data_IF_834617034282
#
_entry.id   IF_834617034282
#
_cell.length_a   1.000
_cell.length_b   1.000
_cell.length_c   1.000
_cell.angle_alpha   90.00
_cell.angle_beta   90.00
_cell.angle_gamma   90.00
#
_symmetry.space_group_name_H-M   'P 1'
#
loop_
_entity.id
_entity.type
_entity.pdbx_description
1 polymer ?
#
# COMPACT_ATOMS: atom_id res chain seq x y z
N UNK A 1 -23.96 -8.07 -13.79
CA UNK A 1 -23.38 -8.25 -12.21
C UNK A 1 -22.23 -7.90 -11.75
N UNK A 2 -21.86 -6.54 -11.78
CA UNK A 2 -20.86 -6.09 -11.24
C UNK A 2 -19.99 -6.57 -10.00
N UNK A 3 -19.00 -6.10 -10.14
CA UNK A 3 -17.84 -6.81 -8.75
C UNK A 3 -18.19 -5.65 -7.88
N UNK A 4 -18.19 -6.17 -6.41
CA UNK A 4 -17.83 -4.36 -5.49
C UNK A 4 -16.54 -3.72 -5.74
N UNK A 5 -16.14 -2.67 -5.82
CA UNK A 5 -14.76 -2.06 -6.35
C UNK A 5 -14.35 -2.94 -5.04
N UNK A 6 -12.94 -2.85 -5.41
CA UNK A 6 -11.75 -3.55 -4.60
C UNK A 6 -11.35 -1.90 -3.34
N UNK A 7 -11.17 -2.17 -2.53
CA UNK A 7 -10.69 -1.06 -1.45
C UNK A 7 -9.19 -0.89 -1.44
N UNK A 8 -8.63 0.15 -1.48
CA UNK A 8 -7.18 0.69 -1.11
C UNK A 8 -7.21 1.55 -0.02
N UNK A 9 -6.18 1.07 0.81
CA UNK A 9 -5.88 1.95 1.67
C UNK A 9 -4.76 2.39 0.97
N UNK A 10 -4.46 3.34 1.92
CA UNK A 10 -3.63 4.54 1.78
C UNK A 10 -2.90 5.42 2.82
N UNK A 11 -1.80 4.91 2.99
CA UNK A 11 -0.85 5.47 4.25
C UNK A 11 0.03 6.23 4.11
N UNK A 12 0.13 7.76 4.28
CA UNK A 12 0.89 8.55 3.55
C UNK A 12 0.50 9.67 4.17
N UNK A 13 1.74 10.63 5.06
CA UNK A 13 1.21 11.52 6.22
C UNK A 13 1.45 12.75 5.46
N UNK A 14 1.98 12.71 4.17
CA UNK A 14 2.01 14.17 3.27
C UNK A 14 0.52 14.14 2.85
N UNK A 15 -0.20 15.22 3.03
CA UNK A 15 -1.56 15.32 2.70
C UNK A 15 -1.95 15.48 0.98
N UNK A 16 -0.71 16.46 0.31
CA UNK A 16 -0.87 16.04 -1.27
C UNK A 16 -0.43 15.09 -1.64
N UNK A 17 0.70 14.19 -1.31
CA UNK A 17 0.96 13.32 -1.67
C UNK A 17 -0.52 12.13 -1.75
N UNK A 18 -1.07 12.32 -0.49
CA UNK A 18 -2.36 10.99 -0.32
C UNK A 18 -3.45 11.27 -0.83
N UNK A 19 -3.72 12.98 -0.95
CA UNK A 19 -4.94 13.10 -2.24
C UNK A 19 -4.43 12.66 -3.57
N UNK A 20 -3.28 12.93 -3.96
CA UNK A 20 -2.65 13.00 -5.56
C UNK A 20 -3.01 11.11 -6.08
N UNK A 21 -2.66 10.73 -5.11
CA UNK A 21 -2.43 8.54 -5.25
C UNK A 21 -3.92 8.61 -4.64
N UNK A 22 -5.25 9.08 -4.29
CA UNK A 22 -6.15 8.64 -3.61
C UNK A 22 -6.91 8.94 -5.06
N UNK A 23 -7.07 10.00 -5.73
CA UNK A 23 -7.38 10.64 -7.02
C UNK A 23 -6.78 9.49 -7.81
N UNK A 24 -5.46 8.93 -7.94
CA UNK A 24 -5.40 7.91 -9.05
C UNK A 24 -6.01 6.86 -9.13
N UNK A 25 -6.18 6.55 -7.92
CA UNK A 25 -7.09 5.31 -7.53
C UNK A 25 -8.86 5.08 -7.45
N UNK A 26 -9.57 5.92 -7.28
CA UNK A 26 -10.34 6.55 -7.52
C UNK A 26 -10.45 6.33 -9.15
N UNK A 27 -9.84 7.36 -10.04
CA UNK A 27 -9.68 7.25 -11.36
C UNK A 27 -9.37 5.96 -11.51
N UNK A 28 -8.69 4.94 -11.17
CA UNK A 28 -8.89 3.21 -11.58
C UNK A 28 -10.06 2.34 -10.89
N UNK A 29 -10.94 3.39 -10.43
CA UNK A 29 -12.05 2.13 -9.54
C UNK A 29 -11.82 1.42 -8.24
N UNK A 30 -11.20 2.50 -7.75
CA UNK A 30 -11.19 1.81 -6.37
C UNK A 30 -12.06 2.48 -5.41
N UNK A 31 -11.85 1.92 -4.40
CA UNK A 31 -13.05 2.88 -3.09
C UNK A 31 -11.60 2.95 -2.36
N UNK A 32 -11.55 3.97 -1.93
CA UNK A 32 -10.08 4.60 -1.23
C UNK A 32 -10.27 5.06 0.17
N UNK A 33 -9.77 4.45 1.17
CA UNK A 33 -9.47 5.11 2.54
C UNK A 33 -8.07 5.82 2.69
N UNK A 34 -7.97 6.68 3.67
CA UNK A 34 -6.74 7.05 4.03
C UNK A 34 -6.32 7.15 5.19
N UNK A 35 -5.36 7.62 5.51
CA UNK A 35 -4.68 7.79 7.39
C UNK A 35 -3.61 8.42 6.84
N UNK A 36 -3.05 9.40 7.60
CA UNK A 36 -2.16 10.33 8.07
C UNK A 36 -0.87 9.93 8.89
N UNK A 37 -1.46 8.87 9.32
CA UNK A 37 -0.60 8.45 10.22
C UNK A 37 -0.22 6.46 10.65
N UNK A 38 1.09 6.12 10.77
CA UNK A 38 0.91 4.89 10.79
C UNK A 38 0.34 4.33 12.18
N UNK A 39 0.03 4.92 13.44
CA UNK A 39 -0.39 4.04 14.48
C UNK A 39 -2.23 3.64 14.08
N UNK A 40 -2.97 4.21 13.52
CA UNK A 40 -4.10 3.93 13.12
C UNK A 40 -4.66 2.90 12.26
N UNK A 41 -3.32 2.50 11.45
CA UNK A 41 -3.12 1.90 10.00
C UNK A 41 -3.47 0.87 10.27
N UNK A 42 -3.49 -0.15 11.31
CA UNK A 42 -3.42 -1.22 11.75
C UNK A 42 -4.47 -1.45 11.86
N UNK A 43 -5.46 -0.44 12.82
CA UNK A 43 -6.55 -0.66 13.45
C UNK A 43 -7.49 -0.58 12.12
N UNK A 44 -7.21 0.05 11.19
CA UNK A 44 -8.04 0.49 10.06
C UNK A 44 -8.22 -0.99 9.15
N UNK A 45 -7.18 -1.34 8.98
CA UNK A 45 -7.18 -2.63 8.64
C UNK A 45 -7.83 -3.94 9.07
N UNK A 46 -7.85 -3.64 10.51
CA UNK A 46 -8.44 -4.63 11.39
C UNK A 46 -10.42 -4.46 10.99
N UNK A 47 -10.23 -3.64 10.60
CA UNK A 47 -11.73 -2.69 11.41
C UNK A 47 -12.52 -2.95 9.87
N UNK A 48 -12.12 -3.12 8.98
CA UNK A 48 -12.39 -3.50 7.30
C UNK A 48 -11.06 -2.92 6.50
N UNK A 49 -11.08 -4.75 6.44
CA UNK A 49 -9.94 -5.31 5.59
C UNK A 49 -9.58 -4.84 4.20
N UNK A 50 -8.77 -3.87 3.78
CA UNK A 50 -8.61 -3.63 2.50
C UNK A 50 -7.87 -4.55 1.64
N UNK A 51 -8.12 -4.39 0.14
CA UNK A 51 -7.52 -5.65 -0.89
C UNK A 51 -6.43 -5.65 -1.27
N UNK A 52 -5.88 -3.71 -0.96
CA UNK A 52 -4.57 -3.22 -1.15
C UNK A 52 -3.82 -2.32 -0.47
N UNK A 53 -2.63 -2.12 0.07
CA UNK A 53 -2.67 -1.25 0.61
C UNK A 53 -1.16 -0.38 -0.10
N UNK A 54 -0.99 1.05 -0.10
CA UNK A 54 -0.42 2.00 -0.66
C UNK A 54 0.71 2.52 0.76
N UNK A 55 1.58 2.10 1.12
CA UNK A 55 2.35 2.37 1.99
C UNK A 55 3.49 3.18 2.18
N UNK A 56 4.15 4.15 2.52
CA UNK A 56 4.87 5.05 2.71
C UNK A 56 5.71 4.69 3.87
N UNK A 57 6.83 4.18 3.51
CA UNK A 57 7.92 4.00 4.91
C UNK A 57 8.33 5.59 5.46
N UNK A 58 8.43 6.86 4.64
CA UNK A 58 8.89 7.45 5.68
C UNK A 58 8.10 7.95 6.62
N UNK A 59 7.31 7.86 7.82
CA UNK A 59 6.88 8.44 8.35
C UNK A 59 7.24 8.44 9.66
N UNK A 60 6.46 10.26 10.47
CA UNK A 60 7.07 10.68 11.81
C UNK A 60 7.35 9.35 13.24
N UNK A 61 5.67 8.60 12.98
CA UNK A 61 5.07 8.58 14.10
C UNK A 61 6.20 6.48 13.84
N UNK A 62 5.67 5.82 13.68
CA UNK A 62 6.25 4.29 13.52
C UNK A 62 6.39 4.22 11.91
N UNK A 63 7.56 3.80 11.61
CA UNK A 63 8.39 3.20 10.10
C UNK A 63 6.77 2.43 10.03
N UNK A 64 6.65 2.82 8.35
CA UNK A 64 6.08 2.11 7.16
C UNK A 64 6.57 0.22 7.39
N UNK A 65 7.86 0.65 7.64
CA UNK A 65 8.05 -1.12 7.63
C UNK A 65 8.19 -1.89 8.38
N UNK A 66 7.84 -0.62 10.11
CA UNK A 66 7.77 -1.78 10.70
C UNK A 66 6.07 -2.29 11.07
N UNK A 67 5.31 -0.76 10.13
CA UNK A 67 3.96 -1.53 10.06
C UNK A 67 3.61 -2.84 9.05
N UNK A 68 4.68 -3.02 7.85
CA UNK A 68 4.82 -3.97 7.15
C UNK A 68 4.80 -5.31 7.90
N UNK A 69 5.82 -5.30 8.41
CA UNK A 69 6.47 -6.43 9.68
C UNK A 69 5.30 -7.14 10.25
N UNK A 70 4.51 -5.53 11.01
CA UNK A 70 3.37 -6.32 11.42
C UNK A 70 2.60 -7.43 10.70
N UNK A 71 2.43 -6.62 9.89
CA UNK A 71 1.26 -7.16 8.60
C UNK A 71 1.42 -8.78 8.35
N UNK A 72 2.55 -8.77 7.73
CA UNK A 72 3.09 -9.90 7.43
C UNK A 72 3.18 -10.98 8.72
N UNK A 73 2.84 -10.74 10.72
CA UNK A 73 3.22 -11.80 11.30
C UNK A 73 1.24 -11.94 11.81
N UNK A 74 0.57 -11.01 11.43
CA UNK A 74 -0.97 -11.39 11.62
C UNK A 74 -1.58 -12.03 10.64
N UNK A 75 -1.89 -13.35 11.04
CA UNK A 75 -2.87 -14.12 10.24
C UNK A 75 -3.73 -13.60 9.53
N UNK A 76 -4.37 -12.61 10.00
CA UNK A 76 -5.83 -11.88 9.34
C UNK A 76 -5.01 -11.01 8.19
N UNK A 77 -4.10 -10.35 8.58
CA UNK A 77 -3.73 -9.10 7.48
C UNK A 77 -1.82 -9.85 6.33
N UNK A 78 -1.64 -11.07 6.60
CA UNK A 78 -0.49 -11.47 5.98
C UNK A 78 -0.79 -11.54 4.58
N UNK A 79 -1.94 -11.87 3.94
CA UNK A 79 -1.74 -11.98 2.79
C UNK A 79 -2.38 -10.68 1.89
N UNK A 80 -2.35 -9.65 2.75
CA UNK A 80 -3.25 -8.50 1.48
C UNK A 80 -1.67 -7.67 1.39
N UNK A 81 -1.81 -7.65 -0.20
CA UNK A 81 -0.83 -6.89 -1.10
C UNK A 81 -0.52 -5.53 -0.48
N UNK A 82 1.06 -5.08 -0.09
CA UNK A 82 1.18 -4.05 0.07
C UNK A 82 2.18 -2.89 -0.83
N UNK A 83 2.04 -2.14 -1.67
CA UNK A 83 3.10 -1.41 -2.26
C UNK A 83 3.75 -0.25 -1.70
N UNK A 84 4.46 -0.29 -1.85
CA UNK A 84 5.14 0.51 -1.03
C UNK A 84 6.33 1.74 -1.73
N UNK A 85 5.53 3.26 -1.62
CA UNK A 85 5.79 3.90 -2.37
C UNK A 85 6.61 4.96 -1.39
N UNK A 86 7.81 5.91 -1.91
CA UNK A 86 8.57 6.26 -0.91
C UNK A 86 10.05 7.21 -1.84
N UNK A 87 10.38 7.87 -1.33
CA UNK A 87 11.78 8.65 -1.53
C UNK A 87 12.89 8.03 -1.82
N UNK A 88 12.91 7.20 -0.60
CA UNK A 88 14.12 6.30 -0.80
C UNK A 88 14.74 5.18 -1.53
N UNK A 89 15.70 5.65 -2.26
CA UNK A 89 15.88 4.88 -3.56
C UNK A 89 16.80 3.88 -3.49
N UNK A 90 17.73 3.64 -2.89
CA UNK A 90 18.80 3.37 -2.57
C UNK A 90 18.39 1.92 -2.70
N UNK A 91 19.58 0.90 -3.33
CA UNK A 91 19.31 -0.63 -3.64
C UNK A 91 19.34 -1.22 -2.10
N UNK A 92 19.75 -0.38 -0.97
CA UNK A 92 19.54 -1.41 0.30
C UNK A 92 18.02 -0.83 0.77
N UNK A 93 17.40 0.43 0.30
CA UNK A 93 15.98 0.34 1.36
C UNK A 93 15.47 -0.14 -0.05
N UNK A 94 15.37 -0.50 -1.17
CA UNK A 94 14.56 -1.96 -1.48
C UNK A 94 14.60 -2.44 -1.38
N UNK A 95 15.88 -3.26 -1.14
CA UNK A 95 15.69 -4.82 -0.41
C UNK A 95 15.12 -5.00 1.09
N UNK A 96 15.41 -3.85 1.46
CA UNK A 96 14.45 -3.73 2.86
C UNK A 96 13.34 -3.67 3.05
N UNK A 97 12.46 -3.17 2.11
CA UNK A 97 11.27 -3.35 2.04
C UNK A 97 10.84 -4.64 0.98
N UNK A 98 11.99 -4.96 0.23
CA UNK A 98 11.09 -6.15 -0.39
C UNK A 98 11.09 -7.51 1.16
N UNK A 99 12.42 -7.29 1.74
CA UNK A 99 12.18 -8.58 2.64
C UNK A 99 11.40 -8.20 4.12
N UNK A 100 10.79 -6.51 4.18
CA UNK A 100 10.13 -6.70 5.21
C UNK A 100 8.83 -7.45 4.79
N UNK A 101 7.96 -7.64 3.18
CA UNK A 101 7.40 -8.38 2.61
C UNK A 101 6.36 -7.48 1.69
N UNK A 102 6.85 -6.24 1.32
CA UNK A 102 6.34 -5.27 0.27
C UNK A 102 6.14 -6.65 -0.76
N UNK A 103 5.23 -6.42 -1.62
CA UNK A 103 5.22 -6.99 -3.14
C UNK A 103 5.84 -6.39 -4.14
N UNK A 104 5.64 -4.58 -4.00
CA UNK A 104 6.28 -3.73 -4.67
C UNK A 104 6.85 -2.92 -4.36
N UNK A 105 7.84 -2.62 -4.53
CA UNK A 105 8.42 -1.15 -4.43
C UNK A 105 8.63 0.39 -4.97
N UNK A 106 7.96 1.33 -5.36
CA UNK A 106 7.70 2.06 -5.97
C UNK A 106 9.04 3.92 -5.51
N UNK A 107 9.54 4.46 -6.65
CA UNK A 107 10.18 5.14 -6.17
C UNK A 107 10.02 6.77 -6.19
N UNK A 108 9.87 7.42 -5.50
CA UNK A 108 9.00 8.65 -6.00
C UNK A 108 9.67 9.59 -6.88
N UNK A 109 9.20 10.42 -8.03
CA UNK A 109 8.11 10.38 -8.11
C UNK A 109 7.40 9.42 -8.58
N UNK A 110 6.28 9.44 -8.56
CA UNK A 110 5.59 8.06 -8.99
C UNK A 110 4.45 8.63 -10.32
N UNK A 111 4.62 7.95 -11.19
CA UNK A 111 3.42 8.25 -12.54
C UNK A 111 2.15 7.38 -12.12
N UNK A 112 1.15 8.12 -12.78
CA UNK A 112 -0.47 7.14 -13.11
C UNK A 112 -0.22 5.99 -13.14
N UNK A 113 0.27 5.74 -14.91
CA UNK A 113 0.32 4.61 -15.21
C UNK A 113 1.03 3.72 -14.64
N UNK A 114 2.24 4.18 -14.12
CA UNK A 114 3.37 3.28 -13.12
C UNK A 114 2.14 2.79 -11.59
N UNK A 115 1.90 3.64 -11.33
CA UNK A 115 0.93 2.97 -9.84
C UNK A 115 -0.13 2.11 -9.94
N UNK A 116 -0.68 2.45 -11.18
CA UNK A 116 -1.98 1.73 -11.40
C UNK A 116 -1.34 -0.12 -11.79
N UNK A 117 -0.60 -0.23 -12.96
CA UNK A 117 0.21 -1.06 -12.99
C UNK A 117 0.81 -1.82 -12.19
N UNK A 118 1.59 -1.63 -11.29
CA UNK A 118 2.02 -1.97 -10.18
C UNK A 118 0.87 -2.27 -8.79
N UNK A 119 -0.54 -1.54 -8.65
CA UNK A 119 -1.30 -1.76 -7.71
C UNK A 119 -2.36 -3.65 -8.58
N UNK A 120 -2.34 -3.28 -10.00
CA UNK A 120 -3.53 -4.22 -11.04
C UNK A 120 -2.55 -5.05 -10.39
N UNK A 121 -0.98 -5.37 -10.87
CA UNK A 121 -0.14 -6.59 -10.51
C UNK A 121 -0.19 -7.09 -9.36
N UNK A 122 0.01 -5.93 -8.30
CA UNK A 122 0.01 -6.85 -6.72
C UNK A 122 -1.29 -8.02 -6.81
N UNK A 123 -2.96 -7.26 -7.14
CA UNK A 123 -3.70 -7.54 -7.15
C UNK A 123 -3.75 -8.89 -7.90
N UNK A 124 -3.32 -8.83 -8.97
CA UNK A 124 -3.47 -10.09 -9.82
C UNK A 124 -2.74 -11.59 -8.99
N UNK A 125 -1.26 -11.30 -8.02
CA UNK A 125 -0.69 -12.16 -7.73
C UNK A 125 -1.29 -12.79 -6.66
N UNK A 126 -1.94 -12.23 -6.38
CA UNK A 126 -2.96 -12.87 -5.03
C UNK A 126 -3.99 -13.61 -5.27
N UNK A 127 -4.29 -13.66 -6.84
CA UNK A 127 -5.51 -13.81 -7.22
C UNK A 127 -5.34 -15.14 -7.86
N UNK A 128 -3.74 -15.04 -8.71
CA UNK A 128 -3.50 -16.25 -9.29
C UNK A 128 -3.19 -17.44 -8.86
N UNK A 129 -4.43 -18.38 -8.52
CA UNK A 129 -4.43 -19.90 -8.12
C UNK A 129 -4.12 -20.20 -9.54
N UNK A 130 -3.37 -21.49 -9.80
CA UNK A 130 -2.81 -21.77 -11.02
C UNK A 130 -4.32 -23.18 -11.95
#
# INVERSE_FOLDING_TARGET
MTSPAKTVLIVEDEADAAELFAEMMRVSGFRVRKTSSSTPALSMMTEEKPDIVLLDIMMPDVSGLDILRQMRHDPALAAIPVVVVSAKSMPADIRNGMEAGASTYLTKPIGFLELKEAVERALGSQTSAP
#
